data_IF_168195469333
#
_entry.id   IF_168195469333
#
_cell.length_a   1.000
_cell.length_b   1.000
_cell.length_c   1.000
_cell.angle_alpha   90.00
_cell.angle_beta   90.00
_cell.angle_gamma   90.00
#
_symmetry.space_group_name_H-M   'P 1'
#
loop_
_entity.id
_entity.type
_entity.pdbx_description
1 polymer ?
#
# COMPACT_ATOMS: atom_id res chain seq x y z
N UNK A 1 37.49 -26.86 -11.13
CA UNK A 1 36.80 -25.60 -11.56
C UNK A 1 35.24 -26.23 -11.34
N UNK A 2 34.25 -25.53 -10.17
CA UNK A 2 33.07 -25.61 -9.67
C UNK A 2 32.61 -24.48 -10.52
N UNK A 3 31.65 -24.47 -11.61
CA UNK A 3 30.82 -23.27 -12.33
C UNK A 3 29.68 -23.32 -11.35
N UNK A 4 29.28 -22.46 -10.77
CA UNK A 4 28.79 -22.20 -9.68
C UNK A 4 27.84 -21.17 -10.54
N UNK A 5 26.56 -21.99 -11.29
CA UNK A 5 25.83 -21.47 -12.46
C UNK A 5 24.67 -20.59 -10.89
N UNK A 6 25.14 -19.62 -10.77
CA UNK A 6 23.81 -18.50 -10.10
C UNK A 6 23.05 -18.38 -11.03
N UNK A 7 21.71 -19.01 -10.93
CA UNK A 7 20.50 -18.63 -11.51
C UNK A 7 20.02 -17.40 -10.48
N UNK A 8 20.31 -16.49 -11.10
CA UNK A 8 20.01 -15.21 -10.73
C UNK A 8 18.41 -14.96 -10.40
N UNK A 9 17.55 -15.49 -10.78
CA UNK A 9 16.20 -15.50 -11.00
C UNK A 9 15.38 -15.77 -9.93
N UNK A 10 15.98 -16.85 -9.21
CA UNK A 10 15.69 -17.66 -7.99
C UNK A 10 15.41 -17.21 -6.54
N UNK A 11 16.27 -16.00 -6.46
CA UNK A 11 16.76 -15.38 -5.05
C UNK A 11 15.58 -14.14 -4.64
N UNK A 12 14.65 -13.54 -5.23
CA UNK A 12 14.30 -12.53 -5.16
C UNK A 12 12.97 -13.00 -4.71
N UNK A 13 12.47 -12.26 -3.43
CA UNK A 13 10.93 -12.44 -3.07
C UNK A 13 9.89 -12.23 -4.05
N UNK A 14 9.10 -12.82 -4.36
CA UNK A 14 7.73 -12.54 -5.22
C UNK A 14 6.83 -11.85 -4.79
N UNK A 15 6.90 -10.63 -5.22
CA UNK A 15 5.69 -9.41 -4.48
C UNK A 15 4.62 -8.95 -5.48
N UNK A 16 3.55 -9.19 -5.21
CA UNK A 16 2.72 -9.39 -5.85
C UNK A 16 1.54 -8.05 -5.23
N UNK A 17 1.18 -7.02 -6.52
CA UNK A 17 0.06 -5.82 -5.56
C UNK A 17 -0.95 -6.10 -6.53
N UNK A 18 -2.14 -6.39 -5.93
CA UNK A 18 -3.63 -6.13 -5.78
C UNK A 18 -4.39 -5.45 -5.97
N UNK A 19 -4.78 -4.63 -7.30
CA UNK A 19 -5.23 -3.38 -7.15
C UNK A 19 -7.03 -4.22 -7.07
N UNK A 20 -7.77 -3.44 -6.52
CA UNK A 20 -9.09 -3.96 -6.03
C UNK A 20 -9.96 -3.12 -6.40
N UNK A 21 -11.04 -3.54 -7.33
CA UNK A 21 -12.07 -2.26 -7.71
C UNK A 21 -11.39 -0.74 -8.45
N UNK A 22 -12.55 0.24 -9.08
CA UNK A 22 -11.75 0.88 -9.91
C UNK A 22 -10.90 2.15 -9.40
N UNK A 23 -10.40 2.31 -7.59
CA UNK A 23 -9.73 3.17 -7.33
C UNK A 23 -7.97 2.39 -7.11
N UNK A 24 -8.43 1.10 -6.78
CA UNK A 24 -7.41 0.39 -6.51
C UNK A 24 -6.32 -0.06 -8.04
N UNK A 25 -7.57 -0.52 -8.86
CA UNK A 25 -7.25 -0.87 -10.34
C UNK A 25 -6.21 0.43 -11.05
N UNK A 26 -6.73 2.08 -10.74
CA UNK A 26 -6.51 3.35 -10.72
C UNK A 26 -4.80 3.31 -10.06
N UNK A 27 -4.64 2.63 -9.58
CA UNK A 27 -3.49 3.16 -8.26
C UNK A 27 -2.11 1.84 -8.90
N UNK A 28 -2.84 1.12 -9.60
CA UNK A 28 -2.16 -0.09 -10.62
C UNK A 28 -1.40 0.50 -11.11
N UNK A 29 -2.89 0.83 -12.08
CA UNK A 29 -2.07 1.64 -13.35
C UNK A 29 -1.30 2.76 -13.36
N UNK A 30 -1.15 3.52 -12.73
CA UNK A 30 0.08 4.40 -11.92
C UNK A 30 1.27 3.88 -11.87
N UNK A 31 1.28 2.91 -10.95
CA UNK A 31 2.40 2.01 -10.80
C UNK A 31 3.48 1.11 -11.79
N UNK A 32 1.89 0.91 -13.07
CA UNK A 32 2.97 0.73 -13.99
C UNK A 32 3.10 1.36 -14.98
N UNK A 33 2.78 2.53 -15.08
CA UNK A 33 3.22 3.54 -15.71
C UNK A 33 4.19 4.53 -15.12
N UNK A 34 4.45 4.48 -14.18
CA UNK A 34 5.79 4.60 -13.16
C UNK A 34 6.73 3.36 -13.38
N UNK A 35 6.67 2.65 -13.75
CA UNK A 35 7.54 1.32 -13.83
C UNK A 35 8.29 0.58 -12.64
N UNK A 36 7.29 0.68 -11.98
CA UNK A 36 7.53 0.26 -10.25
C UNK A 36 8.33 -1.70 -10.82
N UNK A 37 9.63 -1.77 -10.50
CA UNK A 37 10.20 -3.10 -10.85
C UNK A 37 10.22 -3.98 -9.61
N UNK A 38 10.39 -5.29 -9.75
CA UNK A 38 10.42 -6.48 -8.75
C UNK A 38 9.09 -6.78 -8.35
N UNK A 39 7.88 -6.49 -8.63
CA UNK A 39 6.89 -6.65 -8.19
C UNK A 39 5.92 -6.68 -9.93
N UNK A 40 4.79 -7.59 -9.28
CA UNK A 40 3.45 -8.25 -10.12
C UNK A 40 2.39 -7.66 -10.40
N UNK A 41 1.86 -7.17 -11.01
CA UNK A 41 0.81 -6.38 -10.70
C UNK A 41 -0.65 -7.35 -11.07
N UNK A 42 -1.74 -7.17 -10.95
CA UNK A 42 -3.16 -7.64 -11.13
C UNK A 42 -4.42 -7.00 -10.54
N UNK A 43 -5.42 -6.64 -11.74
CA UNK A 43 -5.93 -5.66 -11.43
C UNK A 43 -7.53 -6.39 -11.23
N UNK A 44 -8.24 -6.02 -10.33
CA UNK A 44 -9.40 -7.24 -9.73
C UNK A 44 -10.58 -6.21 -9.53
N UNK A 45 -11.57 -6.91 -10.30
CA UNK A 45 -12.83 -5.50 -10.74
C UNK A 45 -14.04 -6.53 -10.83
N UNK A 46 -15.46 -6.15 -10.40
CA UNK A 46 -16.75 -6.87 -10.82
C UNK A 46 -17.18 -6.00 -11.98
N UNK A 47 -16.19 -4.80 -12.33
CA UNK A 47 -16.92 -4.29 -13.54
C UNK A 47 -15.91 -4.34 -14.17
N UNK A 48 -16.60 -5.04 -15.62
CA UNK A 48 -15.65 -5.75 -16.92
C UNK A 48 -15.76 -4.30 -17.95
N UNK A 49 -15.91 -3.05 -18.04
CA UNK A 49 -15.44 -2.07 -18.47
C UNK A 49 -14.42 -1.47 -17.52
N UNK A 50 -14.53 -1.01 -16.92
CA UNK A 50 -13.38 -0.63 -15.66
C UNK A 50 -11.82 -1.53 -15.82
N UNK A 51 -12.54 -2.41 -15.73
CA UNK A 51 -11.26 -3.93 -15.88
C UNK A 51 -10.10 -3.44 -16.95
N UNK A 52 -10.97 -3.35 -18.33
CA UNK A 52 -10.23 -3.63 -19.55
C UNK A 52 -9.43 -2.11 -19.86
N UNK A 53 -9.90 -1.24 -18.59
CA UNK A 53 -8.95 0.16 -18.59
C UNK A 53 -8.01 -0.27 -17.76
N UNK A 54 -7.59 -1.13 -16.85
CA UNK A 54 -6.42 -1.49 -16.01
C UNK A 54 -5.43 -1.98 -16.72
N UNK A 55 -4.07 -1.04 -16.66
CA UNK A 55 -3.14 -1.26 -17.52
C UNK A 55 -2.05 -2.96 -16.40
N UNK A 56 -2.60 -3.73 -15.34
CA UNK A 56 -2.27 -4.55 -14.90
C UNK A 56 -1.69 -6.03 -15.70
N UNK A 57 -0.55 -6.63 -16.28
CA UNK A 57 -0.46 -7.69 -17.10
C UNK A 57 -1.27 -8.82 -16.30
N UNK A 58 -1.99 -8.62 -15.48
CA UNK A 58 -3.07 -9.98 -15.33
C UNK A 58 -4.17 -9.38 -14.88
N UNK A 59 -5.58 -9.52 -15.39
CA UNK A 59 -6.62 -9.24 -14.45
C UNK A 59 -7.66 -9.79 -14.39
N UNK A 60 -8.41 -9.81 -13.31
CA UNK A 60 -9.35 -10.94 -13.09
C UNK A 60 -10.83 -10.18 -12.95
N UNK A 61 -11.93 -10.79 -13.47
CA UNK A 61 -12.95 -9.96 -12.97
C UNK A 61 -13.52 -11.17 -12.16
N UNK A 62 -14.13 -10.88 -11.18
CA UNK A 62 -14.41 -11.96 -9.76
C UNK A 62 -16.29 -11.03 -9.96
N UNK A 63 -17.08 -12.33 -9.24
CA UNK A 63 -17.96 -12.27 -9.47
C UNK A 63 -19.36 -12.06 -10.47
N UNK A 64 -18.43 -12.85 -11.46
CA UNK A 64 -19.54 -12.68 -12.95
C UNK A 64 -20.69 -13.23 -12.79
N UNK A 65 -21.28 -14.23 -12.39
CA UNK A 65 -22.42 -14.92 -12.51
C UNK A 65 -23.12 -13.51 -11.35
N UNK A 66 -22.65 -13.33 -10.22
CA UNK A 66 -23.90 -12.22 -9.43
C UNK A 66 -23.86 -11.27 -9.66
N UNK A 67 -22.81 -10.59 -10.64
CA UNK A 67 -22.81 -8.66 -10.67
C UNK A 67 -22.51 -8.33 -12.92
N UNK A 68 -22.60 -10.00 -13.47
CA UNK A 68 -22.46 -9.83 -14.68
C UNK A 68 -21.74 -8.99 -15.20
N UNK A 69 -21.32 -8.48 -15.06
CA UNK A 69 -19.65 -7.46 -15.07
C UNK A 69 -20.41 -5.96 -15.14
N UNK A 70 -21.05 -5.98 -14.57
CA UNK A 70 -21.89 -4.39 -14.17
C UNK A 70 -21.49 -4.15 -12.63
N UNK A 71 -20.41 -4.18 -12.32
CA UNK A 71 -20.24 -3.19 -11.11
C UNK A 71 -20.98 -3.82 -9.83
N UNK A 72 -20.23 -3.53 -8.73
CA UNK A 72 -21.12 -3.93 -7.24
C UNK A 72 -22.03 -2.74 -7.24
N UNK A 73 -22.40 -1.62 -7.87
CA UNK A 73 -23.45 -0.97 -7.57
C UNK A 73 -23.44 -0.08 -6.06
N UNK A 74 -21.90 0.60 -5.75
CA UNK A 74 -21.28 0.89 -4.22
C UNK A 74 -22.13 0.41 -3.53
N UNK A 75 -21.97 -1.09 -3.34
CA UNK A 75 -22.71 -1.94 -2.52
C UNK A 75 -21.47 -2.69 -1.63
N UNK A 76 -21.12 -2.86 -0.73
CA UNK A 76 -19.82 -3.27 -0.09
C UNK A 76 -20.60 -5.15 -0.33
N UNK A 77 -21.64 -5.53 0.14
CA UNK A 77 -22.03 -7.01 0.10
C UNK A 77 -21.73 -7.39 -1.20
N UNK A 78 -22.07 -7.13 -1.90
CA UNK A 78 -22.22 -7.20 -3.31
C UNK A 78 -20.38 -7.75 -3.66
N UNK A 79 -19.55 -6.96 -3.55
CA UNK A 79 -18.37 -6.65 -3.70
C UNK A 79 -17.42 -7.95 -3.12
N UNK A 80 -17.75 -8.49 -1.73
CA UNK A 80 -17.68 -9.30 -0.69
C UNK A 80 -17.93 -10.53 -1.60
N UNK A 81 -19.54 -10.76 -1.52
CA UNK A 81 -19.65 -11.81 -2.34
C UNK A 81 -19.45 -12.41 -4.14
N UNK A 82 -18.94 -11.13 -4.88
CA UNK A 82 -18.64 -11.30 -5.60
C UNK A 82 -17.00 -12.00 -5.70
N UNK A 83 -16.19 -11.34 -4.73
CA UNK A 83 -14.86 -11.95 -4.29
C UNK A 83 -14.86 -13.35 -4.17
N UNK A 84 -15.73 -13.84 -3.13
CA UNK A 84 -16.30 -15.06 -2.31
C UNK A 84 -16.59 -16.00 -3.42
N UNK A 85 -17.47 -15.88 -4.55
CA UNK A 85 -17.90 -16.84 -6.03
C UNK A 85 -16.54 -16.60 -6.78
N UNK A 86 -15.31 -15.86 -6.61
CA UNK A 86 -13.79 -16.03 -7.48
C UNK A 86 -12.90 -16.63 -6.37
N UNK A 87 -13.04 -17.16 -5.42
CA UNK A 87 -12.18 -17.63 -4.42
C UNK A 87 -10.77 -18.73 -5.13
N UNK A 88 -11.23 -19.15 -5.95
CA UNK A 88 -10.34 -20.57 -6.24
C UNK A 88 -9.63 -19.59 -7.72
N UNK A 89 -9.68 -18.60 -8.28
CA UNK A 89 -9.47 -17.42 -9.33
C UNK A 89 -8.54 -17.14 -8.56
N UNK A 90 -8.75 -16.29 -7.20
CA UNK A 90 -8.07 -15.49 -6.48
C UNK A 90 -6.68 -16.32 -6.17
N UNK A 91 -6.98 -17.20 -5.30
CA UNK A 91 -5.88 -17.98 -4.62
C UNK A 91 -4.98 -18.64 -5.75
N UNK A 92 -5.28 -19.29 -7.24
CA UNK A 92 -4.33 -19.49 -8.28
C UNK A 92 -3.72 -18.27 -8.47
N UNK A 93 -4.35 -17.60 -8.56
CA UNK A 93 -3.57 -15.71 -9.04
C UNK A 93 -2.51 -15.74 -7.89
N UNK A 94 -2.62 -15.63 -6.65
CA UNK A 94 -1.39 -15.56 -5.74
C UNK A 94 -0.70 -16.64 -4.92
N UNK A 95 -1.22 -17.54 -6.25
CA UNK A 95 -0.24 -18.62 -5.55
C UNK A 95 1.59 -18.32 -5.90
N UNK A 96 2.83 -18.97 -4.95
CA UNK A 96 3.93 -18.95 -4.98
C UNK A 96 4.28 -16.97 -4.57
N UNK A 97 3.67 -16.34 -4.06
CA UNK A 97 4.10 -15.24 -3.80
C UNK A 97 4.38 -15.29 -2.04
N UNK A 98 5.58 -14.42 -1.77
CA UNK A 98 6.22 -14.35 -0.63
C UNK A 98 5.48 -13.01 -0.14
N UNK A 99 5.24 -12.11 -0.98
CA UNK A 99 4.14 -10.98 -0.19
C UNK A 99 3.08 -10.24 -0.94
N UNK A 100 2.37 -9.65 -0.66
CA UNK A 100 0.54 -9.41 -1.28
C UNK A 100 0.27 -8.13 -0.77
N UNK A 101 0.98 -7.10 -1.79
CA UNK A 101 0.02 -5.85 -0.92
C UNK A 101 -1.57 -5.67 -1.88
N UNK A 102 -2.77 -5.30 -0.63
CA UNK A 102 -3.55 -5.39 -1.54
C UNK A 102 -4.04 -3.97 -1.21
N UNK A 103 -4.14 -2.65 -2.52
CA UNK A 103 -4.29 -1.41 -2.36
C UNK A 103 -6.02 -1.61 -2.97
N UNK A 104 -6.60 -0.58 -2.47
CA UNK A 104 -7.99 0.05 -2.98
C UNK A 104 -7.88 1.28 -2.15
N UNK A 105 -9.98 2.14 -3.06
CA UNK A 105 -9.74 2.79 -2.49
C UNK A 105 -11.06 2.56 -1.75
N UNK A 106 -11.28 2.76 -0.31
CA UNK A 106 -12.67 2.34 0.57
C UNK A 106 -13.85 3.48 0.35
N UNK A 107 -14.77 2.51 0.75
CA UNK A 107 -16.12 3.43 0.58
C UNK A 107 -17.28 3.37 -0.54
N UNK A 108 -16.30 2.47 -1.84
CA UNK A 108 -17.61 1.90 -2.74
C UNK A 108 -17.71 0.68 -2.83
N UNK A 109 -18.13 0.11 -3.67
CA UNK A 109 -18.87 -1.56 -3.22
C UNK A 109 -17.49 -2.51 -3.58
N UNK A 110 -17.00 -2.66 -4.85
CA UNK A 110 -15.64 -3.48 -4.81
C UNK A 110 -15.02 -3.40 -4.50
N UNK A 111 -13.72 -2.39 -3.63
CA UNK A 111 -12.64 -2.44 -2.92
C UNK A 111 -12.98 -2.53 -2.24
N UNK A 112 -13.94 -1.78 -1.30
CA UNK A 112 -14.77 -1.80 0.47
C UNK A 112 -15.03 -3.43 0.69
N UNK A 113 -15.61 -4.09 -0.06
CA UNK A 113 -16.40 -5.78 0.36
C UNK A 113 -14.58 -6.44 -0.14
N UNK A 114 -14.16 -6.81 -1.37
CA UNK A 114 -13.97 -7.67 -2.46
C UNK A 114 -11.99 -7.43 -1.27
N UNK A 115 -11.60 -6.45 -1.29
CA UNK A 115 -10.32 -6.20 -0.40
C UNK A 115 -9.90 -6.75 0.56
N UNK A 116 -10.92 -7.56 1.47
CA UNK A 116 -10.91 -7.90 2.64
C UNK A 116 -10.76 -9.66 2.51
N UNK A 117 -11.74 -9.88 1.27
CA UNK A 117 -11.79 -11.11 1.22
C UNK A 117 -10.24 -11.69 0.19
N UNK A 118 -9.79 -10.68 -0.66
CA UNK A 118 -8.41 -10.87 -1.28
C UNK A 118 -7.35 -11.28 -0.21
N UNK A 119 -7.30 -10.47 0.85
CA UNK A 119 -6.20 -10.34 1.88
C UNK A 119 -6.53 -11.29 2.68
N UNK A 120 -7.78 -11.69 2.95
CA UNK A 120 -7.75 -13.17 3.43
C UNK A 120 -7.23 -14.47 3.12
N UNK A 121 -7.57 -14.46 1.88
CA UNK A 121 -7.28 -15.83 0.89
C UNK A 121 -5.32 -15.53 0.99
N UNK A 122 -4.51 -14.08 1.06
CA UNK A 122 -3.51 -13.89 0.68
C UNK A 122 -2.98 -14.69 2.40
N UNK A 123 -3.34 -14.21 3.28
CA UNK A 123 -2.97 -14.29 5.17
C UNK A 123 -3.34 -15.84 5.08
N UNK A 124 -4.39 -16.09 4.77
CA UNK A 124 -4.41 -17.95 4.84
C UNK A 124 -3.54 -18.93 4.17
N UNK A 125 -2.98 -18.25 3.33
CA UNK A 125 -1.96 -19.06 2.08
C UNK A 125 -0.36 -18.96 2.94
N UNK A 126 0.09 -17.82 4.22
CA UNK A 126 0.85 -17.81 4.78
C UNK A 126 1.27 -16.67 3.93
N UNK A 127 0.82 -15.87 3.37
CA UNK A 127 1.80 -14.68 2.82
C UNK A 127 1.63 -13.05 3.29
N UNK A 128 3.25 -12.84 3.28
CA UNK A 128 2.87 -11.38 4.04
C UNK A 128 2.13 -10.66 3.46
N UNK A 129 1.07 -10.25 3.90
CA UNK A 129 0.21 -9.37 3.59
C UNK A 129 -0.29 -7.87 4.16
N UNK A 130 -0.22 -7.03 3.25
CA UNK A 130 0.02 -5.28 3.46
C UNK A 130 -1.14 -5.01 2.67
N UNK A 131 -2.42 -4.21 3.85
CA UNK A 131 -3.32 -3.31 3.10
C UNK A 131 -2.91 -1.96 2.56
N UNK A 132 -2.75 -1.58 1.65
CA UNK A 132 -2.95 -0.11 0.77
C UNK A 132 -3.96 0.49 0.68
N UNK A 133 -4.76 1.73 1.53
CA UNK A 133 -5.72 2.08 1.18
C UNK A 133 -6.28 3.42 1.45
N UNK A 134 -6.91 4.19 1.09
CA UNK A 134 -7.55 5.29 1.29
C UNK A 134 -8.79 5.57 1.64
N UNK A 135 -9.22 6.20 2.98
CA UNK A 135 -9.75 7.16 3.02
C UNK A 135 -10.98 8.03 1.92
N UNK A 136 -12.35 7.78 1.73
CA UNK A 136 -12.82 8.94 1.34
C UNK A 136 -13.13 9.99 1.62
N UNK A 137 -12.75 11.33 0.63
CA UNK A 137 -13.00 12.78 1.10
C UNK A 137 -14.60 12.62 1.79
N UNK A 138 -14.29 13.68 2.66
CA UNK A 138 -15.69 13.90 3.47
C UNK A 138 -17.15 14.30 2.79
N UNK A 139 -16.32 15.25 1.35
CA UNK A 139 -17.80 15.10 0.54
C UNK A 139 -18.07 13.98 -0.57
N UNK A 140 -17.14 13.34 -0.51
CA UNK A 140 -18.17 12.19 -1.05
C UNK A 140 -19.23 11.11 -0.19
N UNK A 141 -19.96 11.85 0.50
CA UNK A 141 -20.80 11.11 1.58
C UNK A 141 -20.72 10.86 2.31
N UNK A 142 -21.58 10.63 3.83
CA UNK A 142 -21.86 10.05 4.88
C UNK A 142 -21.29 8.40 4.26
N UNK A 143 -22.70 7.84 3.52
CA UNK A 143 -22.78 6.29 3.73
C UNK A 143 -21.52 6.05 2.91
N UNK A 144 -20.59 7.00 2.23
CA UNK A 144 -19.02 6.27 1.56
C UNK A 144 -18.59 6.41 2.58
N UNK A 145 -18.37 7.26 3.23
CA UNK A 145 -17.28 7.13 5.04
C UNK A 145 -17.56 6.16 5.47
N UNK A 146 -19.10 5.89 5.77
CA UNK A 146 -19.43 4.46 6.59
C UNK A 146 -18.93 3.41 6.49
N UNK A 147 -19.25 2.43 4.67
CA UNK A 147 -18.69 1.70 3.82
C UNK A 147 -17.11 1.82 4.51
N UNK A 148 -16.38 2.61 4.22
CA UNK A 148 -15.22 2.79 4.46
C UNK A 148 -14.52 2.14 5.93
N UNK A 149 -15.18 3.02 6.94
CA UNK A 149 -14.69 2.59 8.21
C UNK A 149 -15.55 0.94 8.20
N UNK A 150 -16.64 0.19 8.24
CA UNK A 150 -16.53 -0.83 8.14
C UNK A 150 -15.86 -1.92 7.25
N UNK A 151 -15.38 -1.74 6.39
CA UNK A 151 -14.42 -2.08 5.22
C UNK A 151 -13.29 -2.55 6.26
N UNK A 152 -12.68 -1.23 6.67
CA UNK A 152 -11.11 -0.92 7.24
C UNK A 152 -10.99 -1.78 8.07
N UNK A 153 -12.45 -2.03 9.35
CA UNK A 153 -12.29 -2.61 10.25
C UNK A 153 -11.88 -4.41 10.02
N UNK A 154 -12.64 -5.18 8.78
CA UNK A 154 -12.57 -6.22 8.42
C UNK A 154 -10.98 -6.31 7.81
N UNK A 155 -10.91 -5.57 6.75
CA UNK A 155 -9.43 -5.67 6.02
C UNK A 155 -8.27 -5.90 7.40
N UNK A 156 -8.71 -4.51 8.35
CA UNK A 156 -7.78 -4.67 9.41
C UNK A 156 -7.20 -6.01 9.74
N UNK A 157 -8.60 -7.01 10.25
CA UNK A 157 -8.30 -8.37 11.05
C UNK A 157 -7.82 -9.38 9.48
N UNK A 158 -8.05 -8.81 8.45
CA UNK A 158 -7.48 -10.13 7.60
C UNK A 158 -6.08 -9.59 6.17
N UNK A 159 -4.80 -8.72 7.08
CA UNK A 159 -3.46 -8.28 6.86
C UNK A 159 -2.99 -8.28 8.00
N UNK A 160 -1.63 -8.35 7.97
CA UNK A 160 -0.44 -8.28 8.68
C UNK A 160 -0.27 -6.58 9.04
N UNK A 161 -0.13 -5.91 8.23
CA UNK A 161 0.06 -4.46 8.05
C UNK A 161 -0.86 -3.59 7.20
N UNK A 162 -1.90 -2.80 7.58
CA UNK A 162 -2.72 -1.92 7.53
C UNK A 162 -1.94 -0.42 7.50
N UNK A 163 -2.07 0.58 6.35
CA UNK A 163 -1.66 1.56 5.74
C UNK A 163 -2.71 2.51 5.24
N UNK A 164 -3.15 3.17 6.03
CA UNK A 164 -4.57 4.23 5.97
C UNK A 164 -4.15 5.11 5.41
N UNK A 165 -4.56 5.78 4.18
CA UNK A 165 -4.14 7.35 3.64
C UNK A 165 -5.63 7.76 3.86
N UNK A 166 -5.79 8.90 4.63
CA UNK A 166 -7.41 9.86 4.70
C UNK A 166 -7.32 10.77 3.41
N UNK A 167 -7.73 10.82 2.63
CA UNK A 167 -8.08 11.73 1.50
C UNK A 167 -7.74 12.95 1.45
N UNK A 168 -8.52 13.17 2.66
CA UNK A 168 -8.92 14.72 3.41
C UNK A 168 -7.84 15.53 3.74
N UNK A 169 -6.43 14.81 4.28
CA UNK A 169 -5.27 15.37 4.05
C UNK A 169 -4.58 15.44 3.36
N UNK A 170 -4.69 14.97 2.25
CA UNK A 170 -4.22 15.48 0.92
C UNK A 170 -4.22 17.12 0.36
N UNK A 171 -5.52 17.21 0.97
CA UNK A 171 -6.35 18.67 0.88
C UNK A 171 -5.38 19.81 1.51
N UNK A 172 -4.88 19.23 2.46
CA UNK A 172 -3.96 20.18 3.30
C UNK A 172 -2.67 20.39 2.56
N UNK A 173 -2.06 20.14 1.66
CA UNK A 173 -1.38 19.52 1.14
C UNK A 173 -0.93 20.33 -0.53
N UNK A 174 -2.30 20.05 -0.91
CA UNK A 174 -2.26 20.54 -2.03
C UNK A 174 -2.72 22.03 -2.55
N UNK A 175 -2.29 22.57 -3.69
CA UNK A 175 -3.17 24.26 -3.71
C UNK A 175 -4.65 24.27 -3.86
N UNK A 176 -5.09 25.49 -3.31
CA UNK A 176 -6.56 26.00 -3.13
C UNK A 176 -7.52 25.45 -4.90
N UNK A 177 -6.04 25.83 -5.73
CA UNK A 177 -6.49 25.46 -7.03
C UNK A 177 -6.60 24.53 -7.98
N UNK A 178 -6.36 23.18 -7.18
CA UNK A 178 -6.01 21.89 -7.57
C UNK A 178 -7.22 21.37 -7.84
N UNK A 179 -7.31 20.52 -9.17
CA UNK A 179 -9.07 19.94 -9.42
C UNK A 179 -9.32 18.93 -8.49
N UNK A 180 -10.22 18.38 -8.70
CA UNK A 180 -11.01 17.14 -8.05
C UNK A 180 -10.26 15.94 -8.73
N UNK A 181 -10.29 15.83 -9.89
CA UNK A 181 -9.36 14.85 -10.80
C UNK A 181 -7.93 15.37 -10.49
N UNK A 182 -7.31 16.07 -9.92
CA UNK A 182 -5.98 16.11 -9.30
C UNK A 182 -5.56 15.48 -8.15
N UNK A 183 -6.61 16.04 -7.55
CA UNK A 183 -6.70 15.37 -6.28
C UNK A 183 -6.58 13.89 -5.92
N UNK A 184 -7.38 13.22 -6.90
CA UNK A 184 -7.84 11.62 -6.89
C UNK A 184 -6.51 10.82 -7.60
N UNK A 185 -6.01 11.87 -8.72
CA UNK A 185 -4.65 11.34 -9.11
C UNK A 185 -3.65 11.53 -7.69
N UNK A 186 -3.46 12.32 -7.12
CA UNK A 186 -2.62 12.67 -5.07
C UNK A 186 -2.91 11.23 -4.52
N UNK A 187 -4.46 11.06 -4.31
CA UNK A 187 -4.36 10.00 -3.80
C UNK A 187 -3.80 8.58 -4.25
N UNK A 188 -3.95 8.54 -5.84
CA UNK A 188 -3.58 7.32 -6.13
C UNK A 188 -1.50 7.54 -6.44
N UNK A 189 -1.15 8.64 -6.36
CA UNK A 189 0.00 9.03 -6.07
C UNK A 189 0.67 8.04 -4.71
N UNK A 190 0.33 9.04 -3.82
CA UNK A 190 0.34 8.08 -2.28
C UNK A 190 0.18 6.69 -2.18
N UNK A 191 -0.48 6.24 -2.39
CA UNK A 191 -0.49 4.49 -3.26
C UNK A 191 0.35 4.06 -3.32
N UNK A 192 1.05 4.49 -4.37
CA UNK A 192 2.07 3.92 -4.95
C UNK A 192 3.27 4.35 -4.47
N UNK A 193 3.42 5.90 -3.82
CA UNK A 193 4.73 5.91 -3.38
C UNK A 193 4.74 5.21 -1.72
N UNK A 194 3.98 4.61 -1.16
CA UNK A 194 4.16 3.84 -0.28
C UNK A 194 3.91 2.55 -0.78
N UNK A 195 3.60 1.72 -1.56
CA UNK A 195 3.92 0.54 -2.09
C UNK A 195 5.64 0.35 -2.64
N UNK A 196 6.15 1.51 -3.10
CA UNK A 196 7.43 1.16 -4.09
C UNK A 196 8.31 1.89 -2.56
N UNK A 197 7.84 2.24 -1.61
CA UNK A 197 8.91 2.60 -0.67
C UNK A 197 9.24 1.13 0.04
N UNK A 198 8.53 0.12 0.26
CA UNK A 198 8.56 -0.96 0.87
C UNK A 198 9.25 -1.60 -0.02
N UNK A 199 8.85 -1.70 -1.67
CA UNK A 199 9.42 -2.68 -2.66
C UNK A 199 10.85 -2.42 -2.96
N UNK A 200 10.89 -1.14 -2.61
CA UNK A 200 12.10 -0.51 -3.00
C UNK A 200 13.50 -1.17 -2.01
N UNK A 201 12.91 -1.02 -0.80
CA UNK A 201 13.95 -1.66 0.45
C UNK A 201 14.30 -3.38 0.02
N UNK A 202 13.40 -3.80 -0.55
CA UNK A 202 13.69 -5.13 -0.84
C UNK A 202 14.52 -5.44 -2.17
N UNK A 203 13.69 -4.75 -3.06
CA UNK A 203 14.82 -4.94 -4.80
C UNK A 203 16.08 -3.93 -5.07
N UNK A 204 16.24 -2.66 -4.27
CA UNK A 204 16.90 -2.47 -4.78
C UNK A 204 18.59 -2.14 -4.51
N UNK A 205 19.31 -2.66 -4.48
CA UNK A 205 20.97 -3.11 -3.35
C UNK A 205 21.01 -1.64 -3.23
N UNK A 206 21.95 -1.78 -2.01
CA UNK A 206 22.08 -0.52 -1.52
C UNK A 206 23.65 -0.56 -0.52
N UNK A 207 24.02 0.08 0.31
CA UNK A 207 25.12 0.04 0.91
C UNK A 207 24.50 -0.86 2.39
N UNK A 208 23.36 -0.29 2.80
CA UNK A 208 22.89 -1.02 3.82
C UNK A 208 21.90 -1.64 3.19
N UNK A 209 21.81 -3.24 3.55
CA UNK A 209 20.77 -4.26 2.68
C UNK A 209 19.63 -4.14 3.43
N UNK A 210 18.54 -4.29 3.80
CA UNK A 210 17.55 -4.70 4.45
C UNK A 210 16.80 -6.47 3.19
N UNK A 211 17.32 -7.44 4.08
CA UNK A 211 16.33 -8.64 3.30
C UNK A 211 15.08 -8.43 3.44
N UNK A 212 14.10 -9.64 2.47
CA UNK A 212 12.98 -9.90 2.91
C UNK A 212 12.52 -10.31 4.51
N UNK A 213 13.62 -10.85 4.95
CA UNK A 213 13.18 -11.70 6.33
C UNK A 213 13.13 -10.19 7.33
N UNK A 214 13.78 -9.29 7.34
CA UNK A 214 14.03 -8.45 7.86
C UNK A 214 12.30 -7.36 7.75
N UNK A 215 12.13 -7.24 6.63
CA UNK A 215 10.56 -6.74 6.12
C UNK A 215 9.91 -7.27 6.81
N UNK A 216 9.51 -8.62 7.01
CA UNK A 216 8.52 -9.87 7.15
C UNK A 216 8.52 -9.90 9.10
N UNK A 217 9.88 -9.40 9.42
CA UNK A 217 9.59 -9.73 10.68
C UNK A 217 8.94 -7.93 11.73
N UNK A 218 9.53 -6.97 10.94
CA UNK A 218 8.89 -5.83 11.25
C UNK A 218 7.21 -5.38 10.88
N UNK A 219 6.78 -6.10 9.87
CA UNK A 219 5.28 -6.29 9.34
C UNK A 219 3.90 -7.04 9.80
N UNK A 220 5.21 -8.73 9.85
CA UNK A 220 3.88 -9.68 10.08
C UNK A 220 3.58 -9.05 11.58
N UNK A 221 1.67 -9.19 11.79
CA UNK A 221 0.87 -8.96 12.65
C UNK A 221 0.89 -8.04 13.47
N UNK A 222 1.48 -6.62 12.91
CA UNK A 222 2.18 -5.00 13.41
C UNK A 222 0.60 -4.74 13.23
N UNK A 223 -0.01 -5.10 12.34
CA UNK A 223 -1.70 -3.94 12.59
C UNK A 223 -1.73 -3.11 11.85
N UNK A 224 -2.02 -1.16 12.26
CA UNK A 224 -1.38 0.03 11.76
C UNK A 224 -0.48 0.28 11.83
N UNK A 225 -0.11 0.50 10.48
CA UNK A 225 1.19 1.48 10.20
C UNK A 225 1.23 2.95 9.44
N UNK A 226 2.38 3.54 9.56
CA UNK A 226 2.01 5.06 8.48
C UNK A 226 2.96 5.06 8.18
N UNK A 227 2.91 5.68 6.80
CA UNK A 227 3.78 6.27 5.71
C UNK A 227 4.28 7.96 5.90
N UNK A 228 5.34 7.47 5.89
CA UNK A 228 5.92 9.60 5.71
C UNK A 228 7.32 9.83 5.08
N UNK A 229 7.08 10.54 4.04
CA UNK A 229 7.74 10.79 2.73
C UNK A 229 7.99 12.27 2.92
N UNK A 230 9.53 12.28 3.02
CA UNK A 230 9.62 13.95 2.93
C UNK A 230 11.49 13.94 2.22
N UNK A 231 11.54 15.07 1.59
CA UNK A 231 12.64 15.25 0.61
C UNK A 231 13.18 16.58 1.23
N UNK A 232 14.62 16.64 1.21
CA UNK A 232 15.43 17.97 1.35
C UNK A 232 16.50 18.02 0.94
N UNK A 233 16.94 19.39 0.73
CA UNK A 233 18.01 20.31 -0.28
C UNK A 233 18.92 20.94 0.45
N UNK A 234 20.43 21.16 0.31
CA UNK A 234 21.29 21.98 0.84
C UNK A 234 21.86 21.08 1.95
N UNK A 235 22.77 21.84 3.19
CA UNK A 235 23.37 21.39 3.75
C UNK A 235 22.58 20.55 4.59
N UNK A 236 21.11 20.96 4.72
CA UNK A 236 20.57 20.00 6.43
C UNK A 236 19.42 18.94 6.00
N UNK A 237 20.40 18.59 4.64
CA UNK A 237 18.99 17.88 3.77
C UNK A 237 18.43 16.58 4.57
N UNK A 238 19.10 15.87 4.57
CA UNK A 238 19.02 14.67 5.45
C UNK A 238 17.83 15.13 6.53
N UNK A 239 17.96 16.28 7.67
CA UNK A 239 17.61 15.99 8.72
C UNK A 239 15.95 16.92 8.41
N UNK A 240 16.02 18.36 7.32
CA UNK A 240 15.12 18.48 6.67
C UNK A 240 13.77 17.13 6.30
N UNK A 241 14.51 16.29 5.43
CA UNK A 241 13.78 15.22 4.61
C UNK A 241 12.96 14.46 6.15
N UNK A 242 13.77 14.13 7.41
CA UNK A 242 12.91 13.47 8.02
C UNK A 242 12.29 14.16 8.63
N UNK A 243 12.26 15.69 9.28
CA UNK A 243 11.49 16.37 9.92
C UNK A 243 10.15 16.59 9.11
N UNK A 244 10.16 16.40 8.03
CA UNK A 244 8.92 16.39 6.95
C UNK A 244 8.56 15.28 6.70
N UNK A 245 8.89 14.35 6.56
CA UNK A 245 8.54 12.90 6.66
C UNK A 245 7.54 12.59 8.03
N UNK A 246 8.23 12.74 8.97
CA UNK A 246 7.78 12.53 10.72
C UNK A 246 6.91 13.87 10.86
N UNK A 247 6.82 15.03 9.99
CA UNK A 247 5.60 15.88 10.30
C UNK A 247 4.68 15.62 8.90
N UNK A 248 4.48 14.83 8.20
CA UNK A 248 4.13 14.54 7.18
C UNK A 248 2.17 14.67 7.67
N UNK A 249 1.26 15.52 6.84
CA UNK A 249 -0.14 15.51 6.95
C UNK A 249 -0.93 14.25 6.73
N UNK A 250 -0.41 13.47 6.06
CA UNK A 250 -0.34 12.17 5.82
C UNK A 250 -0.86 11.37 6.91
N UNK A 251 -0.30 11.44 8.10
CA UNK A 251 -0.05 10.83 9.37
C UNK A 251 -1.54 11.10 9.78
N UNK A 252 -2.22 10.23 10.42
CA UNK A 252 -3.68 10.77 11.39
C UNK A 252 -3.36 10.55 12.73
N UNK A 253 -2.07 10.25 13.30
CA UNK A 253 -1.67 9.78 14.29
C UNK A 253 -0.10 10.53 14.36
N UNK A 254 0.27 10.89 15.69
CA UNK A 254 2.19 10.90 15.67
C UNK A 254 2.76 9.57 15.75
N UNK A 255 3.65 9.91 15.28
CA UNK A 255 4.73 8.66 15.48
C UNK A 255 5.55 8.16 16.93
N UNK A 256 4.60 8.91 17.94
CA UNK A 256 4.87 8.67 19.13
C UNK A 256 4.34 7.25 19.63
N UNK A 257 4.68 6.07 20.44
CA UNK A 257 4.53 5.12 20.96
C UNK A 257 4.52 4.12 19.56
N UNK A 258 5.18 4.14 18.36
CA UNK A 258 5.50 3.09 17.19
C UNK A 258 6.33 2.30 18.12
N UNK A 259 6.35 0.76 17.85
CA UNK A 259 6.97 0.06 18.16
C UNK A 259 7.95 -0.47 17.11
N UNK A 260 8.34 -0.49 16.04
CA UNK A 260 8.80 -0.90 15.04
C UNK A 260 8.75 0.55 13.35
N UNK A 261 10.13 1.04 12.90
CA UNK A 261 10.40 1.69 12.12
C UNK A 261 11.14 1.10 11.07
N UNK A 262 10.78 1.32 9.75
CA UNK A 262 11.19 1.23 8.70
C UNK A 262 11.89 2.34 8.30
N UNK A 263 13.31 2.64 7.87
CA UNK A 263 13.72 3.98 7.60
C UNK A 263 14.58 4.03 6.28
N UNK A 264 13.95 4.22 5.42
CA UNK A 264 14.84 4.23 4.12
C UNK A 264 14.99 5.89 3.34
N UNK A 265 16.69 5.58 3.44
CA UNK A 265 16.93 7.09 3.02
C UNK A 265 17.76 6.69 1.73
N UNK A 266 17.32 7.30 0.83
CA UNK A 266 17.81 7.83 -0.72
C UNK A 266 18.76 8.92 -0.85
N UNK A 267 19.92 9.01 -1.19
CA UNK A 267 20.55 10.20 -1.62
C UNK A 267 22.17 9.86 -1.15
N UNK A 268 22.99 11.51 -1.46
CA UNK A 268 24.12 11.68 -1.17
C UNK A 268 24.01 12.50 -0.05
N UNK A 269 24.56 11.74 1.40
CA UNK A 269 24.12 11.63 2.33
C UNK A 269 25.92 11.72 3.85
N UNK A 270 26.18 12.64 4.30
CA UNK A 270 27.43 12.49 5.37
C UNK A 270 27.26 11.13 6.32
N UNK A 271 28.15 10.99 6.86
CA UNK A 271 27.84 10.08 7.95
C UNK A 271 27.57 10.85 9.23
N UNK A 272 27.80 12.22 8.77
CA UNK A 272 27.19 13.07 10.30
C UNK A 272 25.56 13.10 10.46
N UNK A 273 25.31 13.44 8.47
CA UNK A 273 23.74 13.35 8.74
C UNK A 273 23.17 12.02 8.96
N UNK A 274 23.76 11.16 8.43
CA UNK A 274 23.19 10.22 8.95
C UNK A 274 22.95 9.68 10.21
N UNK A 275 23.79 9.83 10.91
CA UNK A 275 23.50 9.97 12.51
C UNK A 275 23.17 10.76 12.88
N UNK A 276 22.84 12.30 12.60
CA UNK A 276 21.83 12.96 12.87
C UNK A 276 20.47 12.35 13.18
N UNK A 277 19.87 11.56 11.59
CA UNK A 277 19.08 11.18 11.54
C UNK A 277 18.48 10.17 12.44
N UNK A 278 19.06 9.34 12.92
CA UNK A 278 19.38 8.16 13.64
C UNK A 278 19.03 8.42 15.05
N UNK A 279 19.76 9.63 15.20
CA UNK A 279 19.42 10.36 16.70
C UNK A 279 17.98 10.86 16.53
N UNK A 280 17.67 11.44 16.27
CA UNK A 280 16.10 12.05 16.07
C UNK A 280 15.06 10.99 15.84
N UNK A 281 15.16 9.65 15.42
CA UNK A 281 14.60 8.64 15.60
C UNK A 281 14.74 8.10 16.88
N UNK A 282 15.52 8.02 17.88
CA UNK A 282 15.53 7.39 19.36
C UNK A 282 15.11 8.37 19.80
N UNK A 283 14.93 9.43 20.07
CA UNK A 283 14.60 10.44 20.83
C UNK A 283 12.76 10.13 20.38
N UNK A 284 12.37 10.02 19.78
CA UNK A 284 11.02 9.66 19.59
C UNK A 284 10.41 8.53 20.31
N UNK A 285 11.15 7.85 20.11
CA UNK A 285 11.09 6.57 21.03
C UNK A 285 10.89 6.58 22.50
N UNK A 286 12.04 7.06 23.07
CA UNK A 286 12.07 7.66 24.29
C UNK A 286 10.97 8.30 25.40
N UNK A 287 10.31 9.52 24.10
CA UNK A 287 9.70 10.16 24.98
C UNK A 287 8.45 10.13 25.08
N UNK A 288 7.91 8.34 24.66
CA UNK A 288 6.94 7.51 24.43
C UNK A 288 7.18 6.92 26.18
N UNK A 289 7.84 6.49 26.68
CA UNK A 289 8.03 5.74 27.80
C UNK A 289 8.55 6.85 29.27
N UNK A 290 8.06 7.86 29.16
CA UNK A 290 7.96 9.04 30.56
C UNK A 290 6.81 10.08 30.82
N UNK A 291 5.63 9.31 29.77
CA UNK A 291 4.53 9.69 30.29
C UNK A 291 3.31 8.72 31.28
#
# INVERSE_FOLDING_TARGET
MLEIKSNETDLAARIIVVGVGGAGNNAVNRMVDEQIKGVEFIGVNTDKQALQLCKAPKQLQIGEKLTKGLGAGAKPEIGEKAAEESIEEITSALKGSDMVFVTCGMGGGTGTGAAPVVAKVAKEMGVLTVGVVTKPFRFEAKTRMNNALSGLERLKENVDTLIVIPNDKLLEIVDRRTTLPDALKKADEVLQQSVQGVTDLINTPSDINLDFADVQTVMRDKGIAHVGIGTGTGDDKAMDAVKAAVASPLLETTISGATDIILNITGDISLIEAQAVSYTHLRAHETGRNL
#
